data_IF_069337054936
#
_entry.id   IF_069337054936
#
_cell.length_a   1.000
_cell.length_b   1.000
_cell.length_c   1.000
_cell.angle_alpha   90.00
_cell.angle_beta   90.00
_cell.angle_gamma   90.00
#
_symmetry.space_group_name_H-M   'P 1'
#
loop_
_entity.id
_entity.type
_entity.pdbx_description
1 polymer ?
#
# COMPACT_ATOMS: atom_id res chain seq x y z
N UNK A 1 8.62 -16.45 16.45
CA UNK A 1 9.93 -15.03 17.74
C UNK A 1 8.37 -15.13 18.52
N UNK A 2 9.61 -14.69 19.49
CA UNK A 2 9.08 -14.68 20.92
C UNK A 2 8.44 -12.92 21.52
N UNK A 3 7.22 -13.77 22.32
CA UNK A 3 6.57 -12.08 22.20
C UNK A 3 7.78 -11.02 23.41
N UNK A 4 8.59 -11.46 23.70
CA UNK A 4 9.54 -10.50 24.74
C UNK A 4 10.67 -10.32 23.44
N UNK A 5 10.86 -10.94 22.25
CA UNK A 5 11.27 -10.13 21.22
C UNK A 5 10.47 -8.96 20.65
N UNK A 6 9.56 -9.31 20.48
CA UNK A 6 8.63 -8.27 19.56
C UNK A 6 8.24 -7.29 20.60
N UNK A 7 8.45 -7.49 21.97
CA UNK A 7 7.96 -6.41 23.11
C UNK A 7 9.05 -5.97 23.18
N UNK A 8 10.49 -5.77 22.40
CA UNK A 8 11.49 -5.13 22.90
C UNK A 8 11.04 -3.48 22.36
N UNK A 9 11.31 -2.41 22.82
CA UNK A 9 11.66 -1.07 22.57
C UNK A 9 12.73 -0.72 21.38
N UNK A 10 13.55 -1.84 21.23
CA UNK A 10 14.83 -1.44 20.39
C UNK A 10 14.80 -2.56 19.28
N UNK A 11 13.43 -3.41 19.35
CA UNK A 11 12.95 -4.45 18.73
C UNK A 11 12.22 -4.20 17.40
N UNK A 12 11.71 -5.36 16.82
CA UNK A 12 10.60 -4.93 15.43
C UNK A 12 9.19 -5.81 16.50
N UNK A 13 8.27 -4.81 15.51
CA UNK A 13 6.67 -4.91 16.06
C UNK A 13 6.90 -6.24 14.84
N UNK A 14 5.75 -7.64 15.12
CA UNK A 14 5.64 -8.09 14.00
C UNK A 14 4.06 -8.39 13.51
N UNK A 15 3.85 -7.86 12.57
CA UNK A 15 2.32 -7.74 12.58
C UNK A 15 1.59 -9.20 11.94
N UNK A 16 2.42 -10.40 11.61
CA UNK A 16 1.71 -11.63 11.11
C UNK A 16 1.59 -12.62 12.21
N UNK A 17 1.78 -12.10 13.15
CA UNK A 17 1.43 -12.71 14.54
C UNK A 17 0.43 -12.25 15.26
N UNK A 18 -0.66 -13.21 15.26
CA UNK A 18 -1.86 -12.74 16.02
C UNK A 18 -1.80 -12.60 17.41
N UNK A 19 -1.11 -12.95 17.78
CA UNK A 19 -0.98 -13.44 19.57
C UNK A 19 -0.16 -12.33 20.15
N UNK A 20 0.85 -11.19 19.38
CA UNK A 20 1.31 -10.59 19.65
C UNK A 20 0.07 -9.01 20.23
N UNK A 21 -0.75 -9.24 19.41
CA UNK A 21 -1.95 -8.00 19.23
C UNK A 21 -2.47 -8.16 20.70
N UNK A 22 -2.47 -9.35 21.52
CA UNK A 22 -3.16 -9.60 23.16
C UNK A 22 -2.50 -9.83 23.86
N UNK A 23 -0.97 -9.84 23.45
CA UNK A 23 0.16 -9.78 24.84
C UNK A 23 0.43 -8.66 25.65
N UNK A 24 0.42 -8.85 26.71
CA UNK A 24 0.15 -7.67 28.01
C UNK A 24 1.78 -6.82 27.59
N UNK A 25 3.06 -7.69 27.18
CA UNK A 25 4.18 -6.87 27.57
C UNK A 25 4.24 -6.28 25.61
N UNK A 26 4.03 -6.69 24.45
CA UNK A 26 3.76 -6.07 23.61
C UNK A 26 2.44 -4.49 23.75
N UNK A 27 1.53 -4.94 24.29
CA UNK A 27 0.58 -3.81 24.42
C UNK A 27 1.07 -2.65 25.50
N UNK A 28 2.03 -2.86 26.11
CA UNK A 28 2.54 -2.26 27.21
C UNK A 28 3.87 -1.26 26.11
N UNK A 29 4.53 -1.82 25.31
CA UNK A 29 5.87 -1.30 24.78
C UNK A 29 5.27 -0.65 23.56
N UNK A 30 3.95 -1.13 23.19
CA UNK A 30 3.73 -0.42 21.57
C UNK A 30 2.21 0.25 22.18
N UNK A 31 1.59 0.45 23.30
CA UNK A 31 0.59 0.92 23.92
C UNK A 31 -0.97 0.57 22.71
N UNK A 32 -1.65 0.58 24.12
CA UNK A 32 -2.97 -0.14 24.02
C UNK A 32 -3.74 0.56 22.58
N UNK A 33 -3.96 2.14 22.48
CA UNK A 33 -4.14 2.54 21.77
C UNK A 33 -3.87 2.59 20.29
N UNK A 34 -2.57 2.04 20.33
CA UNK A 34 -1.94 2.01 18.95
C UNK A 34 -2.25 0.13 18.40
N UNK A 35 -2.33 -0.81 19.35
CA UNK A 35 -2.21 -2.11 18.82
C UNK A 35 -3.87 -2.02 18.38
N UNK A 36 -5.01 -1.92 18.85
CA UNK A 36 -6.20 -1.85 18.45
C UNK A 36 -6.17 -1.06 17.09
N UNK A 37 -5.74 0.34 16.70
CA UNK A 37 -5.93 0.84 15.14
C UNK A 37 -4.88 0.12 14.11
N UNK A 38 -3.88 -0.51 14.77
CA UNK A 38 -2.84 -1.77 13.44
C UNK A 38 -3.67 -2.65 13.55
N UNK A 39 -4.73 -3.15 14.33
CA UNK A 39 -5.30 -4.56 13.77
C UNK A 39 -6.17 -3.88 12.50
N UNK A 40 -7.53 -2.65 13.13
CA UNK A 40 -8.44 -2.19 12.26
C UNK A 40 -7.62 -1.32 11.13
N UNK A 41 -6.46 -1.23 10.85
CA UNK A 41 -5.94 -0.64 9.63
C UNK A 41 -5.77 -1.79 8.74
N UNK A 42 -5.06 -2.98 9.51
CA UNK A 42 -4.50 -4.36 8.35
C UNK A 42 -5.84 -4.79 7.91
N UNK A 43 -7.38 -4.13 8.48
CA UNK A 43 -8.78 -5.65 8.32
C UNK A 43 -8.80 -4.53 6.82
N UNK A 44 -8.43 -3.17 6.98
CA UNK A 44 -8.67 -2.39 6.01
C UNK A 44 -7.93 -2.08 4.69
N UNK A 45 -6.77 -2.80 4.90
CA UNK A 45 -5.43 -2.54 3.75
C UNK A 45 -5.93 -3.74 2.59
N UNK A 46 -5.73 -2.67 1.04
CA UNK A 46 -5.78 -3.48 0.03
C UNK A 46 -4.84 -3.97 -0.67
N UNK A 47 -4.21 -5.46 -0.79
CA UNK A 47 -3.28 -5.65 -1.44
C UNK A 47 -2.61 -5.14 -2.97
N UNK A 48 -1.26 -4.72 -2.55
CA UNK A 48 -0.56 -4.23 -3.78
C UNK A 48 -1.12 -4.80 -5.43
N UNK A 49 -2.00 -4.24 -6.38
CA UNK A 49 -2.25 -5.11 -7.56
C UNK A 49 -0.71 -5.56 -8.30
N UNK A 50 -1.26 -6.76 -8.41
CA UNK A 50 0.35 -7.31 -9.42
C UNK A 50 -0.16 -7.44 -11.02
N UNK A 51 0.27 -6.61 -11.59
CA UNK A 51 0.19 -6.63 -13.09
C UNK A 51 1.34 -6.41 -13.97
N UNK A 52 0.96 -7.25 -15.26
CA UNK A 52 2.45 -6.98 -16.25
C UNK A 52 2.97 -5.71 -16.54
N UNK A 53 4.10 -5.76 -16.36
CA UNK A 53 4.59 -3.90 -16.56
C UNK A 53 4.51 -3.23 -15.73
N UNK A 54 4.35 -3.39 -14.29
CA UNK A 54 4.40 -2.61 -13.14
C UNK A 54 5.51 -1.63 -13.33
N UNK A 55 6.63 -2.01 -13.05
CA UNK A 55 8.22 -1.69 -12.80
C UNK A 55 7.81 -0.32 -13.89
N UNK A 56 7.03 0.11 -15.18
CA UNK A 56 7.06 1.18 -15.93
C UNK A 56 6.17 2.03 -15.76
N UNK A 57 5.59 1.59 -15.14
CA UNK A 57 4.07 2.45 -14.37
C UNK A 57 4.64 3.01 -13.40
N UNK A 58 5.47 2.84 -12.37
CA UNK A 58 6.22 3.58 -11.59
C UNK A 58 7.39 4.20 -11.61
N UNK A 59 8.15 3.93 -12.70
CA UNK A 59 9.01 4.50 -13.23
C UNK A 59 8.49 6.17 -13.53
N UNK A 60 7.36 6.01 -14.49
CA UNK A 60 7.04 7.11 -15.17
C UNK A 60 6.30 8.22 -14.33
N UNK A 61 5.69 7.16 -13.17
CA UNK A 61 5.28 8.37 -11.87
C UNK A 61 6.33 8.79 -11.26
N UNK A 62 7.65 8.32 -10.70
CA UNK A 62 8.80 8.73 -10.08
C UNK A 62 9.38 10.02 -10.88
N UNK A 63 9.61 9.81 -12.36
CA UNK A 63 10.53 10.71 -12.69
C UNK A 63 9.26 11.91 -12.80
N UNK A 64 8.12 11.35 -12.97
CA UNK A 64 6.92 13.04 -12.80
C UNK A 64 7.22 13.52 -11.14
N UNK A 65 7.17 12.49 -10.53
CA UNK A 65 7.26 13.31 -9.10
C UNK A 65 8.65 14.06 -8.80
N UNK A 66 9.82 13.49 -9.48
CA UNK A 66 11.02 14.49 -9.59
C UNK A 66 10.92 15.42 -10.14
N UNK A 67 10.49 15.63 -11.37
CA UNK A 67 9.88 16.92 -11.42
C UNK A 67 9.28 18.13 -11.20
N UNK A 68 8.30 17.80 -10.52
CA UNK A 68 7.26 18.26 -9.60
C UNK A 68 8.50 18.70 -8.13
N UNK A 69 9.10 17.54 -7.28
CA UNK A 69 9.85 18.13 -6.63
C UNK A 69 10.94 19.35 -6.79
N UNK A 70 11.20 19.07 -7.55
CA UNK A 70 12.54 20.03 -8.34
C UNK A 70 11.70 21.11 -8.83
N UNK A 71 10.66 21.43 -9.06
CA UNK A 71 10.11 22.57 -9.29
C UNK A 71 9.80 22.81 -11.27
N UNK A 72 10.67 21.61 -11.84
CA UNK A 72 10.24 21.63 -13.22
C UNK A 72 8.89 21.16 -13.90
N UNK A 73 7.98 20.86 -13.49
CA UNK A 73 6.40 21.03 -13.63
C UNK A 73 6.07 21.18 -12.45
N UNK A 74 4.49 21.86 -12.63
CA UNK A 74 3.95 21.75 -11.16
C UNK A 74 3.21 20.41 -10.85
N UNK A 75 2.47 19.94 -10.07
CA UNK A 75 2.05 18.78 -9.34
C UNK A 75 0.65 18.49 -10.70
N UNK A 76 0.09 18.91 -10.45
CA UNK A 76 -0.87 19.10 -12.16
C UNK A 76 -0.26 18.71 -13.39
N UNK A 77 0.87 19.31 -13.92
CA UNK A 77 1.34 18.75 -14.99
C UNK A 77 2.08 17.58 -14.73
N UNK A 78 2.63 17.46 -13.84
CA UNK A 78 3.22 16.15 -13.57
C UNK A 78 2.26 14.89 -13.58
N UNK A 79 1.70 15.00 -12.56
CA UNK A 79 0.12 14.21 -12.88
C UNK A 79 -0.39 13.53 -13.95
N UNK A 80 -1.00 14.93 -14.79
CA UNK A 80 -1.32 15.01 -16.60
C UNK A 80 -0.41 13.95 -17.18
N UNK A 81 0.54 14.24 -16.90
CA UNK A 81 1.77 13.42 -18.16
C UNK A 81 2.09 12.45 -17.37
N UNK A 82 2.27 11.73 -16.09
CA UNK A 82 1.58 10.31 -15.58
C UNK A 82 0.72 9.51 -16.38
N UNK A 83 -0.23 10.58 -16.47
CA UNK A 83 -1.88 9.54 -17.22
C UNK A 83 -1.53 9.57 -18.38
N UNK A 84 -0.96 10.56 -19.08
CA UNK A 84 -0.53 10.28 -20.87
C UNK A 84 0.48 8.71 -20.94
N UNK A 85 1.65 8.85 -20.33
CA UNK A 85 2.68 7.87 -19.85
C UNK A 85 1.71 6.59 -19.33
N UNK A 86 0.90 6.58 -18.44
CA UNK A 86 0.76 5.04 -18.65
C UNK A 86 -0.65 4.39 -19.26
N UNK A 87 -1.74 5.54 -19.89
CA UNK A 87 -2.10 5.13 -21.14
C UNK A 87 -1.33 4.40 -22.26
N UNK A 88 -0.05 4.97 -22.47
CA UNK A 88 0.83 4.12 -23.33
C UNK A 88 1.32 2.87 -23.17
N UNK A 89 1.73 2.61 -22.01
CA UNK A 89 2.13 1.77 -20.96
C UNK A 89 0.89 0.79 -21.42
N UNK A 90 -0.50 1.04 -20.85
CA UNK A 90 -1.24 0.08 -20.67
C UNK A 90 -1.77 -0.40 -22.37
N UNK A 91 -1.60 0.62 -23.10
CA UNK A 91 -1.80 0.07 -24.90
C UNK A 91 -1.01 -1.19 -25.11
N UNK A 92 0.32 -0.64 -24.71
CA UNK A 92 1.44 -1.69 -24.88
C UNK A 92 1.48 -3.25 -24.11
N UNK A 93 1.24 -3.45 -23.08
CA UNK A 93 1.20 -4.26 -22.10
C UNK A 93 -0.18 -5.39 -22.35
N UNK A 94 -0.94 -4.14 -22.88
CA UNK A 94 -2.71 -5.04 -23.36
C UNK A 94 -3.48 -4.53 -22.37
N UNK A 95 -4.72 -3.32 -22.76
CA UNK A 95 -5.58 -3.08 -21.17
C UNK A 95 -6.67 -4.24 -20.95
N UNK A 96 -6.68 -5.54 -21.83
CA UNK A 96 -7.29 -6.86 -21.54
C UNK A 96 -7.20 -7.81 -20.18
N UNK A 97 -5.39 -7.31 -20.56
CA UNK A 97 -4.62 -8.30 -19.42
C UNK A 97 -4.26 -7.39 -17.83
N UNK A 98 -4.46 -6.51 -18.34
CA UNK A 98 -4.28 -5.07 -16.70
C UNK A 98 -5.84 -5.29 -16.30
N UNK A 99 -7.07 -5.18 -16.97
CA UNK A 99 -8.32 -4.89 -16.36
C UNK A 99 -8.80 -6.56 -15.49
N UNK A 100 -8.09 -7.74 -16.67
CA UNK A 100 -8.39 -9.19 -15.63
C UNK A 100 -7.24 -8.90 -14.64
N UNK A 101 -6.29 -8.49 -14.70
CA UNK A 101 -5.77 -8.90 -13.13
C UNK A 101 -5.98 -8.18 -12.37
N UNK A 102 -6.35 -6.72 -12.53
CA UNK A 102 -6.86 -5.96 -11.48
C UNK A 102 -8.19 -6.46 -10.87
N UNK A 103 -8.86 -7.55 -11.81
CA UNK A 103 -10.27 -8.54 -11.75
C UNK A 103 -10.04 -9.05 -9.97
N UNK A 104 -8.92 -10.30 -11.00
CA UNK A 104 -8.89 -10.92 -10.19
C UNK A 104 -8.02 -10.62 -8.78
N UNK A 105 -7.14 -9.17 -8.69
CA UNK A 105 -6.67 -9.34 -7.12
C UNK A 105 -7.78 -8.37 -6.42
N UNK A 106 -8.77 -8.14 -7.32
CA UNK A 106 -9.74 -7.76 -5.96
C UNK A 106 -10.68 -8.58 -5.33
N UNK A 107 -10.56 -9.78 -5.76
CA UNK A 107 -10.89 -10.76 -4.77
C UNK A 107 -10.66 -10.66 -3.76
N UNK A 108 -9.42 -10.61 -3.57
CA UNK A 108 -8.73 -10.53 -2.22
C UNK A 108 -8.68 -9.32 -1.74
N UNK A 109 -9.23 -8.18 -1.90
CA UNK A 109 -9.94 -6.91 -1.05
C UNK A 109 -10.65 -7.08 -0.43
N UNK A 110 -10.52 -6.72 1.20
CA UNK A 110 -11.77 -6.17 2.15
C UNK A 110 -12.64 -5.59 1.35
N UNK A 111 -13.51 -6.50 2.15
CA UNK A 111 -15.07 -5.83 2.30
C UNK A 111 -15.95 -5.08 3.36
N UNK A 112 -14.90 -4.51 4.13
CA UNK A 112 -14.92 -3.56 4.61
C UNK A 112 -15.14 -2.02 4.27
N UNK A 113 -16.19 -1.55 4.06
CA UNK A 113 -16.68 -0.21 3.79
C UNK A 113 -16.90 0.86 4.74
N UNK A 114 -16.51 1.93 5.10
CA UNK A 114 -17.09 2.74 6.03
C UNK A 114 -18.35 3.58 5.63
N UNK A 115 -19.33 4.39 5.94
CA UNK A 115 -20.34 5.19 5.09
C UNK A 115 -19.65 6.22 5.05
N UNK A 116 -20.36 6.81 3.33
CA UNK A 116 -20.26 8.11 3.17
C UNK A 116 -20.58 9.27 3.88
N UNK A 117 -19.68 10.21 4.85
CA UNK A 117 -20.03 11.54 5.83
C UNK A 117 -20.86 12.25 4.38
#
# INVERSE_FOLDING_TARGET
IYAWMTANPGGYFDPFRLSDFSDPLVRQTYHAYHMDVVRETVARTVPTINYPGATAFHNALDENLVAALTKAKTAEQAMADTEAEWKKIARRTGEEKLLEAIKTNKEAWPTVLDPIA
#
